data_IF_482184084113
#
_entry.id   IF_482184084113
#
_cell.length_a   1.000
_cell.length_b   1.000
_cell.length_c   1.000
_cell.angle_alpha   90.00
_cell.angle_beta   90.00
_cell.angle_gamma   90.00
#
_symmetry.space_group_name_H-M   'P 1'
#
loop_
_entity.id
_entity.type
_entity.pdbx_description
1 polymer ?
#
# COMPACT_ATOMS: atom_id res chain seq x y z
N UNK A 1 -23.55 -8.12 -10.77
CA UNK A 1 -23.10 -7.94 -11.83
C UNK A 1 -23.98 -7.79 -12.66
N UNK A 2 -23.79 -5.98 -13.27
CA UNK A 2 -25.04 -5.73 -13.97
C UNK A 2 -24.46 -5.72 -15.44
N UNK A 3 -23.07 -5.80 -15.84
CA UNK A 3 -23.04 -6.31 -17.31
C UNK A 3 -21.33 -6.68 -17.50
N UNK A 4 -21.16 -7.86 -18.18
CA UNK A 4 -20.46 -9.28 -18.16
C UNK A 4 -18.81 -7.81 -19.11
N UNK A 5 -18.13 -7.87 -17.68
CA UNK A 5 -16.74 -7.09 -18.78
C UNK A 5 -15.58 -7.85 -19.70
N UNK A 6 -15.79 -7.86 -20.65
CA UNK A 6 -14.91 -8.30 -21.75
C UNK A 6 -13.48 -7.09 -21.84
N UNK A 7 -12.79 -7.39 -21.16
CA UNK A 7 -11.58 -6.90 -21.25
C UNK A 7 -10.75 -7.34 -23.04
N UNK A 8 -10.36 -6.58 -23.90
CA UNK A 8 -9.53 -5.97 -24.59
C UNK A 8 -8.08 -7.36 -24.88
N UNK A 9 -7.70 -7.71 -25.73
CA UNK A 9 -5.94 -8.36 -25.40
C UNK A 9 -5.31 -6.91 -25.60
N UNK A 10 -4.92 -6.04 -24.89
CA UNK A 10 -3.60 -4.94 -24.65
C UNK A 10 -2.50 -5.42 -25.18
N UNK A 11 -2.06 -4.81 -26.04
CA UNK A 11 -0.76 -4.97 -26.83
C UNK A 11 0.45 -3.95 -25.81
N UNK A 12 0.04 -3.18 -25.13
CA UNK A 12 1.03 -2.46 -24.86
C UNK A 12 0.78 -1.24 -22.82
N UNK A 13 1.47 -1.19 -22.31
CA UNK A 13 1.38 -0.37 -20.95
C UNK A 13 0.44 0.21 -21.58
N UNK A 14 0.83 1.28 -22.20
CA UNK A 14 0.44 2.63 -22.19
C UNK A 14 -1.51 2.78 -22.72
N UNK A 15 -1.81 0.89 -23.73
CA UNK A 15 -3.21 1.38 -24.12
C UNK A 15 -3.72 0.92 -22.85
N UNK A 16 -3.23 0.48 -22.36
CA UNK A 16 -3.99 -0.69 -20.58
C UNK A 16 -4.26 0.98 -19.72
N UNK A 17 -3.01 1.83 -19.32
CA UNK A 17 -3.38 2.89 -18.63
C UNK A 17 -4.44 3.49 -19.09
N UNK A 18 -4.49 3.79 -20.34
CA UNK A 18 -5.88 5.03 -21.05
C UNK A 18 -7.23 3.88 -20.70
N UNK A 19 -7.50 2.81 -21.21
CA UNK A 19 -8.57 1.97 -21.15
C UNK A 19 -8.66 1.59 -19.37
N UNK A 20 -8.10 2.09 -18.32
CA UNK A 20 -8.60 1.91 -16.98
C UNK A 20 -8.66 3.39 -16.91
N UNK A 21 -7.89 4.35 -17.13
CA UNK A 21 -8.51 6.02 -16.85
C UNK A 21 -9.82 6.45 -17.37
N UNK A 22 -10.52 5.55 -18.72
CA UNK A 22 -11.86 5.79 -18.81
C UNK A 22 -12.88 4.88 -18.37
N UNK A 23 -12.11 3.73 -17.43
CA UNK A 23 -13.05 3.05 -17.52
C UNK A 23 -13.75 3.37 -16.08
N UNK A 24 -15.20 3.58 -16.31
CA UNK A 24 -16.09 3.55 -15.05
C UNK A 24 -16.48 2.54 -14.39
N UNK A 25 -16.01 1.84 -13.03
CA UNK A 25 -16.60 1.00 -12.56
C UNK A 25 -17.94 1.46 -11.91
N UNK A 26 -19.02 2.06 -12.22
CA UNK A 26 -20.42 2.20 -11.67
C UNK A 26 -21.30 1.50 -12.47
N UNK A 27 -20.46 1.90 -14.08
CA UNK A 27 -21.34 0.63 -15.43
C UNK A 27 -21.72 -0.71 -15.26
N UNK A 28 -20.71 -1.48 -14.76
CA UNK A 28 -20.53 -2.91 -14.31
C UNK A 28 -20.21 -3.54 -13.32
N UNK A 29 -20.77 -2.59 -12.04
CA UNK A 29 -20.54 -3.03 -10.64
C UNK A 29 -21.58 -2.46 -9.93
N UNK A 30 -22.43 -3.61 -8.97
CA UNK A 30 -23.70 -3.36 -8.44
C UNK A 30 -23.01 -3.09 -6.97
N UNK A 31 -23.51 -1.74 -6.37
CA UNK A 31 -23.08 -1.76 -4.54
C UNK A 31 -23.23 -3.32 -3.75
N UNK A 32 -24.21 -4.18 -4.05
CA UNK A 32 -24.23 -5.60 -3.99
C UNK A 32 -23.45 -6.56 -4.23
N UNK A 33 -22.47 -6.16 -5.18
CA UNK A 33 -21.29 -6.85 -5.64
C UNK A 33 -19.98 -6.87 -4.89
N UNK A 34 -19.68 -5.36 -4.26
CA UNK A 34 -18.90 -5.24 -3.10
C UNK A 34 -19.01 -5.93 -1.85
N UNK A 35 -17.98 -6.96 -1.81
CA UNK A 35 -18.16 -7.78 -0.92
C UNK A 35 -16.81 -7.45 -0.11
N UNK A 36 -16.94 -7.11 1.23
CA UNK A 36 -15.71 -6.50 2.08
C UNK A 36 -14.81 -7.99 2.56
N UNK A 37 -14.16 -8.12 1.66
CA UNK A 37 -12.74 -9.04 1.60
C UNK A 37 -11.79 -8.67 2.74
N UNK A 38 -11.75 -9.44 3.81
CA UNK A 38 -10.72 -9.69 4.96
C UNK A 38 -9.69 -10.17 4.00
N UNK A 39 -8.99 -10.11 3.31
CA UNK A 39 -7.63 -10.84 2.99
C UNK A 39 -6.69 -11.67 4.51
N UNK A 40 -7.37 -12.57 4.72
CA UNK A 40 -6.01 -13.06 5.61
C UNK A 40 -4.69 -13.67 5.38
N UNK A 41 -4.69 -14.33 4.32
CA UNK A 41 -3.74 -14.38 3.70
C UNK A 41 -3.16 -13.79 2.27
N UNK A 42 -3.37 -12.41 2.27
CA UNK A 42 -2.14 -11.43 1.78
C UNK A 42 -1.44 -11.37 2.15
N UNK A 43 -0.31 -11.97 2.05
CA UNK A 43 1.32 -11.49 2.74
C UNK A 43 1.33 -9.98 2.61
N UNK A 44 1.61 -9.49 3.45
CA UNK A 44 1.98 -7.94 3.30
C UNK A 44 3.88 -8.28 2.54
N UNK A 45 3.43 -7.87 1.02
CA UNK A 45 4.73 -7.68 0.59
C UNK A 45 5.74 -6.73 0.70
N UNK A 46 6.46 -7.40 0.88
CA UNK A 46 7.91 -6.38 1.79
C UNK A 46 8.82 -6.16 0.98
N UNK A 47 9.24 -4.95 0.44
CA UNK A 47 10.02 -4.71 -0.57
C UNK A 47 11.46 -3.75 0.21
N UNK A 48 12.80 -4.19 -0.25
CA UNK A 48 13.50 -3.34 0.34
C UNK A 48 13.95 -2.32 -0.44
N UNK A 49 14.25 -1.44 0.57
CA UNK A 49 14.34 0.40 -0.22
C UNK A 49 15.20 0.91 0.57
N UNK A 50 16.33 1.83 -0.17
CA UNK A 50 17.32 2.30 0.52
C UNK A 50 16.99 3.67 1.07
N UNK A 51 16.55 4.35 1.81
CA UNK A 51 16.85 6.04 2.36
C UNK A 51 17.77 6.20 3.42
N UNK A 52 18.62 7.14 2.90
CA UNK A 52 19.32 8.11 3.84
C UNK A 52 18.86 8.82 4.59
N UNK A 53 19.41 8.99 5.99
CA UNK A 53 19.06 9.34 7.35
C UNK A 53 20.05 10.54 7.80
N UNK A 54 20.13 11.15 8.31
CA UNK A 54 21.37 12.43 8.57
C UNK A 54 22.13 11.62 10.28
N UNK A 55 23.14 11.39 10.57
CA UNK A 55 23.53 9.81 11.28
C UNK A 55 23.24 10.32 12.93
N UNK A 56 23.31 11.78 13.01
CA UNK A 56 22.54 12.05 14.55
C UNK A 56 21.20 11.98 14.95
N UNK A 57 20.58 11.23 13.81
CA UNK A 57 18.85 11.08 13.51
C UNK A 57 19.16 9.53 13.83
N UNK A 58 20.20 8.60 13.31
CA UNK A 58 20.37 6.87 13.51
C UNK A 58 20.78 7.07 14.83
N UNK A 59 21.64 7.53 15.63
CA UNK A 59 21.84 7.39 16.95
C UNK A 59 20.67 7.80 17.92
N UNK A 60 20.06 8.62 17.80
CA UNK A 60 19.04 8.70 18.51
C UNK A 60 18.03 7.55 18.59
N UNK A 61 17.34 7.55 17.45
CA UNK A 61 16.59 5.80 17.37
C UNK A 61 16.96 4.90 17.55
N UNK A 62 18.37 4.80 17.38
CA UNK A 62 19.04 3.72 18.54
C UNK A 62 18.86 3.90 19.71
N UNK A 63 19.42 4.86 20.46
CA UNK A 63 18.96 4.70 21.91
C UNK A 63 17.87 4.48 22.31
N UNK A 64 16.96 5.26 21.48
CA UNK A 64 15.16 5.20 21.94
C UNK A 64 14.66 3.53 22.24
N UNK A 65 15.21 2.99 20.37
CA UNK A 65 14.84 1.18 20.26
C UNK A 65 15.59 0.61 21.32
N UNK A 66 16.74 0.85 21.89
CA UNK A 66 17.42 -0.02 23.06
C UNK A 66 16.54 0.59 24.11
N UNK A 67 16.48 2.09 25.01
CA UNK A 67 15.41 2.27 26.26
C UNK A 67 14.23 1.12 25.55
N UNK A 68 13.36 0.88 24.70
CA UNK A 68 12.08 0.36 24.47
C UNK A 68 12.08 -1.38 24.56
N UNK A 69 13.92 -1.62 24.70
CA UNK A 69 13.75 -3.21 23.87
C UNK A 69 13.73 -3.57 22.37
N UNK A 70 13.60 -2.86 21.83
CA UNK A 70 13.14 -3.30 20.09
C UNK A 70 14.54 -2.64 19.15
N UNK A 71 14.42 -3.84 18.32
CA UNK A 71 15.22 -3.62 17.31
C UNK A 71 14.92 -2.13 16.02
N UNK A 72 15.81 -1.39 15.93
CA UNK A 72 15.54 0.21 15.81
C UNK A 72 14.97 -0.03 14.07
N UNK A 73 15.19 -1.03 13.31
CA UNK A 73 13.95 -0.91 12.26
C UNK A 73 12.79 -1.32 12.58
N UNK A 74 12.11 -1.97 13.49
CA UNK A 74 11.31 -2.21 14.29
C UNK A 74 10.72 -0.37 14.60
N UNK A 75 11.40 0.30 15.06
CA UNK A 75 10.77 1.24 15.49
C UNK A 75 10.46 2.37 14.76
N UNK A 76 11.40 2.27 13.74
CA UNK A 76 11.69 3.36 12.50
C UNK A 76 9.85 2.32 11.38
N UNK A 77 9.59 1.37 11.59
CA UNK A 77 8.61 0.70 10.83
C UNK A 77 7.19 1.12 11.46
N UNK A 78 7.38 1.42 13.19
CA UNK A 78 5.84 2.03 13.90
C UNK A 78 5.85 3.33 13.76
N UNK A 79 6.99 4.12 13.46
CA UNK A 79 6.56 5.53 13.34
C UNK A 79 6.44 5.86 11.81
N UNK A 80 6.65 4.90 10.87
CA UNK A 80 6.15 5.75 9.10
C UNK A 80 4.71 4.97 9.05
N UNK A 81 4.27 3.81 10.04
CA UNK A 81 3.05 3.18 10.03
C UNK A 81 1.84 4.30 11.03
N UNK A 82 2.10 5.10 12.38
CA UNK A 82 1.76 6.34 12.71
C UNK A 82 1.34 7.51 11.81
N UNK A 83 2.43 7.93 10.61
CA UNK A 83 2.42 8.78 9.82
C UNK A 83 1.36 8.33 9.03
N UNK A 84 1.40 7.14 8.20
CA UNK A 84 0.57 6.91 7.41
C UNK A 84 -0.76 6.63 7.45
N UNK A 85 -1.60 6.70 9.21
CA UNK A 85 -2.84 6.52 9.75
C UNK A 85 -3.38 7.61 10.16
N UNK A 86 -2.77 8.76 10.14
CA UNK A 86 -2.88 9.82 10.62
C UNK A 86 -3.34 10.92 9.25
N UNK A 87 -2.78 10.39 8.07
CA UNK A 87 -2.79 10.99 6.59
C UNK A 87 -4.40 10.11 5.87
N UNK A 88 -5.27 9.29 6.46
CA UNK A 88 -6.49 8.46 6.64
C UNK A 88 -7.49 8.86 7.15
N UNK A 89 -7.41 10.32 8.00
CA UNK A 89 -8.32 10.56 8.71
C UNK A 89 -8.80 12.02 8.41
#
# INVERSE_FOLDING_TARGET
MKKQLKLPNFKNEDQEREYWSKFDPGEYFEAKDFKEVHFPNLKPTTQQISIRFPLHWIYAIKEKANKIGIPYQALIKKFVSSGLQISNS
#
